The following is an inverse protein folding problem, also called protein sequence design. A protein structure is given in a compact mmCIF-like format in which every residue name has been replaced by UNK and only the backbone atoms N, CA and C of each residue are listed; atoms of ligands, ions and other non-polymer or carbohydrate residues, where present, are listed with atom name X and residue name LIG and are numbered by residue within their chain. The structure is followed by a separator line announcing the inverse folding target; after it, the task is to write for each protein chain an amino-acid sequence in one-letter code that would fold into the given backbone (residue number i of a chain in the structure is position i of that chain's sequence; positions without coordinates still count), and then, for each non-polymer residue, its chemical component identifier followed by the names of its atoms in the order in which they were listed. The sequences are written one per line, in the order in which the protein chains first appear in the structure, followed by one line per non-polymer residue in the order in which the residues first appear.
data_IF_835030488772
#
_entry.id   IF_835030488772
#
_cell.length_a   1.000
_cell.length_b   1.000
_cell.length_c   1.000
_cell.angle_alpha   90.00
_cell.angle_beta   90.00
_cell.angle_gamma   90.00
#
_symmetry.space_group_name_H-M   'P 1'
#
loop_
_entity.id
_entity.type
_entity.pdbx_description
1 polymer ?
#
# COMPACT_ATOMS: atom_id res chain seq x y z
N UNK A 1 -36.56 -3.54 -10.27
CA UNK A 1 -36.90 -2.33 -9.26
C UNK A 1 -36.25 -3.43 -7.88
N UNK A 2 -36.23 -4.65 -7.77
CA UNK A 2 -35.41 -5.29 -6.92
C UNK A 2 -34.25 -5.02 -6.65
N UNK A 3 -33.25 -5.42 -7.80
CA UNK A 3 -31.69 -5.28 -7.52
C UNK A 3 -31.47 -3.78 -6.99
N UNK A 4 -32.03 -2.73 -7.37
CA UNK A 4 -31.45 -1.91 -6.49
C UNK A 4 -31.77 -1.47 -4.73
N UNK A 5 -32.95 -1.97 -4.28
CA UNK A 5 -33.09 -2.63 -2.16
C UNK A 5 -31.84 -3.31 -2.59
N UNK A 6 -31.24 -4.16 -2.79
CA UNK A 6 -30.46 -4.65 -2.37
C UNK A 6 -28.84 -4.34 -2.57
N UNK A 7 -29.17 -3.31 -3.38
CA UNK A 7 -27.22 -2.67 -3.50
C UNK A 7 -27.44 -1.68 -2.84
N UNK A 8 -28.38 -0.77 -2.14
CA UNK A 8 -28.65 -0.20 -1.42
C UNK A 8 -28.41 -0.65 0.55
N UNK A 9 -29.07 -1.85 0.11
CA UNK A 9 -28.76 -2.21 1.68
C UNK A 9 -27.06 -2.82 1.73
N UNK A 10 -26.28 -3.63 0.65
CA UNK A 10 -25.37 -3.98 0.47
C UNK A 10 -24.39 -2.62 1.07
N UNK A 11 -24.44 -1.42 0.53
CA UNK A 11 -23.44 -0.45 0.43
C UNK A 11 -23.46 0.06 2.13
N UNK A 12 -25.30 0.42 2.56
CA UNK A 12 -25.11 0.38 4.07
C UNK A 12 -24.12 -0.27 4.64
N UNK A 13 -24.52 -1.92 4.77
CA UNK A 13 -23.78 -2.75 5.06
C UNK A 13 -22.27 -2.82 5.36
N UNK A 14 -21.27 -2.55 4.38
CA UNK A 14 -20.03 -2.31 4.00
C UNK A 14 -20.18 -0.38 4.59
N UNK A 15 -20.37 0.32 4.47
CA UNK A 15 -20.14 1.52 5.10
C UNK A 15 -20.07 1.44 6.97
N UNK A 16 -20.97 0.70 7.47
CA UNK A 16 -21.15 -0.11 8.78
C UNK A 16 -19.97 -0.50 9.09
N UNK A 17 -19.64 -1.98 8.29
CA UNK A 17 -18.43 -2.69 8.83
C UNK A 17 -17.14 -1.48 8.53
N UNK A 18 -17.05 -0.58 8.03
CA UNK A 18 -15.97 0.31 7.88
C UNK A 18 -15.53 0.89 8.91
N UNK A 19 -16.71 1.58 9.49
CA UNK A 19 -17.14 1.98 11.10
C UNK A 19 -16.83 1.69 12.00
N UNK A 20 -17.80 0.27 11.93
CA UNK A 20 -16.98 -0.78 13.47
C UNK A 20 -15.60 -0.93 12.77
N UNK A 21 -15.04 -1.52 12.03
CA UNK A 21 -13.43 -1.65 12.08
C UNK A 21 -12.75 -0.98 12.32
N UNK A 22 -13.12 0.66 12.04
CA UNK A 22 -12.37 1.51 12.64
C UNK A 22 -12.70 2.12 14.27
N UNK A 23 -13.54 1.79 14.67
CA UNK A 23 -13.21 1.86 15.87
C UNK A 23 -12.78 0.66 16.62
N UNK A 24 -12.97 -0.73 16.62
CA UNK A 24 -12.17 -1.33 17.08
C UNK A 24 -11.25 -1.45 16.72
N UNK A 25 -10.43 -1.00 15.51
CA UNK A 25 -8.85 -0.72 15.34
C UNK A 25 -8.35 0.38 16.05
N UNK A 26 -8.88 1.26 16.41
CA UNK A 26 -8.57 2.35 17.45
C UNK A 26 -8.63 2.09 19.16
N UNK A 27 -9.39 1.28 19.59
CA UNK A 27 -9.50 0.59 21.14
C UNK A 27 -9.04 -0.74 20.77
N UNK A 28 -7.83 -1.55 20.13
CA UNK A 28 -7.31 -2.89 20.41
C UNK A 28 -6.28 -2.37 19.88
N UNK A 29 -5.06 -2.84 20.83
CA UNK A 29 -3.68 -2.95 20.40
C UNK A 29 -3.08 -3.37 21.85
N UNK A 30 -1.75 -3.07 21.52
CA UNK A 30 -0.51 -3.68 22.53
C UNK A 30 -0.90 -3.21 24.15
N UNK A 31 -1.35 -1.69 24.10
CA UNK A 31 -1.31 -0.95 25.30
C UNK A 31 -2.88 -0.73 25.60
N UNK A 32 -3.14 -0.64 26.58
CA UNK A 32 -4.80 -1.01 27.33
C UNK A 32 -5.39 0.30 27.16
N UNK A 33 -6.40 0.62 25.89
CA UNK A 33 -7.02 1.99 26.14
C UNK A 33 -8.81 2.02 26.31
N UNK A 34 -9.55 1.59 27.30
CA UNK A 34 -10.77 1.34 27.68
C UNK A 34 -11.63 2.36 26.87
N UNK A 35 -12.81 1.63 26.35
CA UNK A 35 -13.59 2.54 25.39
C UNK A 35 -14.10 3.29 25.90
N UNK A 36 -14.46 3.13 27.16
CA UNK A 36 -15.17 4.42 28.59
C UNK A 36 -14.55 5.36 28.82
N UNK A 37 -12.93 5.46 29.02
CA UNK A 37 -12.38 6.29 29.53
C UNK A 37 -12.26 7.22 27.78
N UNK A 38 -12.31 6.36 26.64
CA UNK A 38 -12.33 7.35 25.21
C UNK A 38 -13.20 8.17 25.12
N UNK A 39 -14.60 7.29 25.20
CA UNK A 39 -16.25 8.11 25.55
C UNK A 39 -16.33 9.24 26.73
N UNK A 40 -15.67 9.21 27.37
CA UNK A 40 -16.34 10.14 28.85
C UNK A 40 -15.03 11.06 28.74
N UNK A 41 -13.76 11.06 28.05
CA UNK A 41 -12.76 12.19 27.99
C UNK A 41 -11.58 11.77 29.03
N UNK A 42 -11.83 10.48 30.08
CA UNK A 42 -10.75 10.27 31.04
C UNK A 42 -9.71 9.94 31.11
N UNK A 43 -8.73 10.05 29.47
CA UNK A 43 -7.98 9.31 29.44
C UNK A 43 -6.67 10.02 29.75
N UNK A 44 -5.90 9.26 30.59
CA UNK A 44 -4.47 9.51 30.69
C UNK A 44 -3.59 10.16 29.63
N UNK A 45 -2.70 11.44 29.81
CA UNK A 45 -1.99 11.72 28.83
C UNK A 45 -1.31 10.82 28.12
N UNK A 46 -0.71 9.57 28.64
CA UNK A 46 0.08 8.68 27.75
C UNK A 46 -0.99 8.17 26.82
N UNK A 47 -2.21 7.71 27.30
CA UNK A 47 -3.20 6.56 26.54
C UNK A 47 -3.72 7.97 25.50
N UNK A 48 -3.78 8.77 25.61
CA UNK A 48 -4.16 10.21 24.62
C UNK A 48 -2.92 10.05 23.33
N UNK A 49 -1.87 10.46 24.15
CA UNK A 49 -0.53 10.15 22.81
C UNK A 49 -0.59 8.54 22.26
N UNK A 50 -0.51 7.60 22.69
CA UNK A 50 -0.93 6.47 22.05
C UNK A 50 -1.88 6.16 21.67
N UNK A 51 -3.11 7.35 21.36
CA UNK A 51 -4.36 7.01 20.78
C UNK A 51 -4.26 8.10 19.37
N UNK A 52 -3.51 9.28 19.45
CA UNK A 52 -3.03 10.19 18.73
C UNK A 52 -2.01 9.79 18.04
N UNK A 53 -1.08 9.82 17.95
CA UNK A 53 0.60 9.65 17.94
C UNK A 53 0.76 8.39 16.55
N UNK A 54 0.20 7.10 17.32
CA UNK A 54 0.24 5.81 17.18
C UNK A 54 -1.24 5.29 15.88
N UNK A 55 -2.22 5.24 17.09
CA UNK A 55 -3.53 4.80 16.73
C UNK A 55 -4.12 5.04 15.34
N UNK A 56 -4.48 6.32 15.41
CA UNK A 56 -5.05 7.16 14.45
C UNK A 56 -4.88 7.49 13.11
N UNK A 57 -3.10 7.95 12.79
CA UNK A 57 -2.76 7.55 12.12
C UNK A 57 -2.74 5.92 10.98
N UNK A 58 -2.37 5.19 11.71
CA UNK A 58 -2.77 3.83 11.34
C UNK A 58 -3.81 3.56 10.96
N UNK A 59 -4.95 3.72 11.54
CA UNK A 59 -6.35 3.37 11.08
C UNK A 59 -6.81 4.31 10.03
N UNK A 60 -6.33 5.34 10.01
CA UNK A 60 -6.79 5.84 8.62
C UNK A 60 -6.15 5.46 7.76
N UNK A 61 -4.58 5.36 7.68
CA UNK A 61 -3.96 4.59 6.25
C UNK A 61 -4.31 3.08 5.89
N UNK A 62 -4.52 2.55 6.98
CA UNK A 62 -4.89 1.32 6.62
C UNK A 62 -6.58 1.65 6.06
N UNK A 63 -7.36 2.35 6.60
CA UNK A 63 -8.54 2.36 5.51
C UNK A 63 -8.52 3.09 3.75
N UNK A 64 -7.49 4.02 3.78
CA UNK A 64 -7.53 4.63 2.83
C UNK A 64 -6.86 3.94 1.87
N UNK A 65 -5.63 2.63 2.26
CA UNK A 65 -4.67 1.82 1.24
C UNK A 65 -5.88 0.59 0.85
N UNK A 66 -7.04 0.18 1.82
CA UNK A 66 -7.89 -0.56 1.67
C UNK A 66 -9.06 -0.47 0.35
N UNK A 67 -9.40 1.03 0.64
CA UNK A 67 -10.19 1.49 -0.56
C UNK A 67 -9.75 1.70 -1.41
N UNK A 68 -9.04 1.92 -1.62
CA UNK A 68 -7.42 2.20 -3.07
C UNK A 68 -7.46 1.12 -3.76
N UNK A 69 -7.09 0.18 -3.16
CA UNK A 69 -6.62 -1.40 -3.83
C UNK A 69 -8.47 -1.91 -3.81
N UNK A 70 -8.99 -1.97 -3.45
CA UNK A 70 -10.51 -2.11 -3.76
C UNK A 70 -10.98 -0.99 -5.11
N UNK A 71 -10.83 -0.04 -5.30
CA UNK A 71 -11.01 0.86 -6.31
C UNK A 71 -10.17 -0.07 -7.50
N UNK A 72 -9.06 0.28 -7.23
CA UNK A 72 -7.47 -0.22 -8.22
C UNK A 72 -7.75 -1.65 -8.96
N UNK A 73 -8.41 -2.84 -8.02
CA UNK A 73 -8.92 -4.19 -8.42
C UNK A 73 -10.39 -4.02 -8.96
N UNK A 74 -11.41 -3.07 -8.69
CA UNK A 74 -12.69 -2.91 -9.62
C UNK A 74 -12.54 -2.03 -10.93
N UNK A 75 -11.66 -1.45 -10.89
CA UNK A 75 -11.29 -0.44 -11.84
C UNK A 75 -10.58 -2.02 -13.37
N UNK A 76 -9.35 -2.51 -12.80
CA UNK A 76 -8.64 -3.57 -13.47
C UNK A 76 -9.58 -4.48 -14.07
N UNK A 77 -10.85 -5.32 -13.12
CA UNK A 77 -11.25 -5.87 -13.41
C UNK A 77 -12.31 -5.49 -14.71
N UNK A 78 -12.66 -4.37 -14.37
CA UNK A 78 -14.05 -3.77 -15.55
C UNK A 78 -13.09 -3.47 -16.68
N UNK A 79 -11.88 -3.23 -16.29
CA UNK A 79 -11.00 -2.94 -17.57
C UNK A 79 -10.63 -3.87 -18.80
N UNK A 80 -10.44 -5.23 -18.30
CA UNK A 80 -9.60 -6.29 -18.21
C UNK A 80 -11.27 -7.32 -19.07
N UNK A 81 -12.19 -6.79 -18.61
CA UNK A 81 -13.58 -7.99 -18.07
C UNK A 81 -13.28 -8.99 -17.30
N UNK A 82 -11.87 -9.48 -16.82
CA UNK A 82 -11.46 -10.53 -16.08
C UNK A 82 -11.52 -10.28 -14.45
N UNK A 83 -12.23 -10.85 -13.77
CA UNK A 83 -12.38 -11.31 -12.27
C UNK A 83 -11.04 -11.95 -11.23
N UNK A 84 -9.95 -11.93 -12.32
CA UNK A 84 -8.97 -12.33 -11.95
C UNK A 84 -8.14 -11.53 -12.05
N UNK A 85 -8.25 -10.22 -12.74
CA UNK A 85 -7.68 -9.22 -12.50
C UNK A 85 -7.17 -8.22 -11.65
N UNK A 86 -5.71 -8.27 -11.40
CA UNK A 86 -5.16 -7.71 -9.93
C UNK A 86 -4.21 -6.80 -10.41
N UNK A 87 -3.85 -5.40 -9.57
CA UNK A 87 -3.02 -4.70 -9.56
C UNK A 87 -1.91 -5.21 -9.82
N UNK A 88 -1.15 -6.37 -9.35
CA UNK A 88 0.14 -6.60 -9.09
C UNK A 88 0.22 -7.86 -10.17
N UNK A 89 -0.60 -8.19 -11.03
CA UNK A 89 -0.73 -8.58 -12.10
C UNK A 89 0.05 -8.11 -13.20
N UNK A 90 -0.10 -6.71 -13.60
CA UNK A 90 0.53 -6.30 -14.83
C UNK A 90 2.01 -5.50 -13.64
N UNK A 91 2.62 -5.87 -13.09
CA UNK A 91 3.61 -5.47 -12.47
C UNK A 91 3.78 -4.10 -11.83
N UNK A 92 2.81 -3.39 -11.81
CA UNK A 92 3.17 -2.02 -10.81
C UNK A 92 3.33 -2.24 -9.39
N UNK A 93 2.96 -3.44 -8.64
CA UNK A 93 3.60 -3.45 -7.08
C UNK A 93 4.95 -3.91 -7.15
N UNK A 94 5.58 -4.55 -8.40
CA UNK A 94 6.75 -5.23 -8.25
C UNK A 94 7.81 -3.99 -8.76
N UNK A 95 7.58 -2.83 -9.55
CA UNK A 95 7.72 -1.41 -9.97
C UNK A 95 8.16 -1.06 -8.20
N UNK A 96 7.11 -1.08 -7.76
CA UNK A 96 7.54 -0.03 -6.76
C UNK A 96 7.95 -0.36 -5.35
N UNK A 97 8.04 -2.29 -5.56
CA UNK A 97 8.95 -2.68 -4.81
C UNK A 97 10.45 -2.93 -5.21
N UNK A 98 10.73 -2.45 -6.41
CA UNK A 98 12.24 -2.61 -6.88
C UNK A 98 12.74 -0.97 -6.43
N UNK A 99 11.55 0.06 -6.60
CA UNK A 99 11.79 1.15 -6.42
C UNK A 99 12.47 1.38 -4.87
N UNK A 100 11.82 0.77 -3.95
CA UNK A 100 11.85 0.17 -2.36
C UNK A 100 12.97 0.04 -2.05
N UNK A 101 13.73 -1.34 -2.68
CA UNK A 101 14.76 -1.92 -2.45
C UNK A 101 15.93 -1.33 -2.65
N UNK A 102 16.03 -0.26 -3.93
CA UNK A 102 16.57 0.35 -4.68
C UNK A 102 17.25 1.28 -3.27
N UNK A 103 16.12 2.29 -2.95
CA UNK A 103 16.49 3.21 -1.63
C UNK A 103 17.01 2.26 -0.33
N UNK A 104 16.29 1.28 0.00
CA UNK A 104 16.42 0.09 1.56
C UNK A 104 18.62 0.23 0.96
N UNK A 105 18.81 -0.72 -0.03
CA UNK A 105 20.21 -1.18 -0.21
C UNK A 105 21.00 0.25 -0.62
N UNK A 106 20.88 1.15 -1.50
CA UNK A 106 21.48 2.36 -2.05
C UNK A 106 22.19 3.12 -1.49
N UNK A 107 20.76 3.51 -0.31
CA UNK A 107 21.44 4.78 0.36
C UNK A 107 21.63 4.36 1.99
N UNK A 108 21.37 3.16 2.27
CA UNK A 108 22.14 2.82 3.62
C UNK A 108 23.03 3.23 4.21
N UNK A 109 24.15 3.61 3.50
CA UNK A 109 25.50 4.08 3.72
C UNK A 109 25.82 5.11 3.38
N UNK A 110 24.94 6.02 2.95
CA UNK A 110 24.91 7.34 3.08
C UNK A 110 24.30 8.06 4.37
N UNK A 111 25.04 9.40 4.52
CA UNK A 111 24.32 10.24 5.79
C UNK A 111 23.00 11.16 5.00
N UNK A 112 22.16 10.55 5.23
CA UNK A 112 21.02 11.24 4.38
C UNK A 112 20.15 12.23 6.33
N UNK A 113 19.42 13.11 5.86
CA UNK A 113 18.99 13.88 6.89
C UNK A 113 17.76 12.76 7.05
N UNK A 114 16.97 12.49 7.92
CA UNK A 114 16.29 11.58 8.81
C UNK A 114 14.79 12.16 8.12
N UNK A 115 14.80 13.46 8.31
CA UNK A 115 13.54 14.04 7.26
C UNK A 115 13.29 13.58 5.76
N UNK A 116 14.43 13.20 5.09
CA UNK A 116 14.16 13.17 3.53
C UNK A 116 14.03 11.61 3.30
N UNK A 117 15.01 10.78 4.40
CA UNK A 117 15.18 9.04 4.38
C UNK A 117 13.31 8.89 4.29
N UNK A 118 12.67 9.92 5.64
CA UNK A 118 10.79 9.67 5.47
C UNK A 118 10.18 9.30 4.29
N UNK A 119 10.31 10.63 3.08
CA UNK A 119 9.79 10.69 2.23
C UNK A 119 10.45 9.85 1.16
N UNK A 120 11.64 9.44 1.14
CA UNK A 120 12.33 9.03 0.14
C UNK A 120 11.71 7.93 -0.83
N UNK A 121 11.81 6.87 0.15
CA UNK A 121 11.31 5.30 0.42
C UNK A 121 9.84 5.53 0.00
N UNK A 122 9.12 6.62 0.46
CA UNK A 122 7.74 5.99 -0.44
C UNK A 122 7.38 6.52 -2.24
N UNK A 123 8.51 7.94 -2.22
CA UNK A 123 8.69 8.67 -3.46
C UNK A 123 9.35 7.23 -4.32
N UNK A 124 10.51 6.64 -3.77
CA UNK A 124 10.98 5.48 -4.73
C UNK A 124 9.84 4.57 -5.38
N UNK A 125 8.78 4.08 -3.95
CA UNK A 125 7.92 3.06 -4.92
C UNK A 125 7.05 3.92 -5.55
N UNK A 126 6.23 5.14 -5.67
CA UNK A 126 6.37 5.62 -6.48
C UNK A 126 6.79 6.00 -7.83
N UNK A 127 7.28 6.26 -7.73
CA UNK A 127 8.53 6.28 -8.98
C UNK A 127 8.25 5.51 -9.58
N UNK A 128 8.75 3.87 -9.19
CA UNK A 128 8.71 2.82 -9.34
C UNK A 128 7.47 2.02 -9.94
N UNK A 129 6.57 1.92 -9.24
CA UNK A 129 5.10 1.94 -10.05
C UNK A 129 4.62 2.72 -11.04
N UNK A 130 5.21 4.22 -11.06
CA UNK A 130 4.46 5.15 -11.99
C UNK A 130 5.24 4.50 -13.55
N UNK A 131 6.64 4.47 -13.55
CA UNK A 131 7.91 3.70 -14.50
C UNK A 131 7.06 2.81 -14.91
N UNK A 132 6.83 1.59 -14.35
CA UNK A 132 6.03 0.51 -14.90
C UNK A 132 4.89 1.11 -15.60
N UNK A 133 3.54 1.76 -14.92
CA UNK A 133 2.26 2.29 -15.90
C UNK A 133 3.18 3.07 -17.09
N UNK A 134 3.91 3.74 -17.39
CA UNK A 134 4.23 4.90 -17.91
C UNK A 134 4.74 3.32 -19.25
N UNK A 135 6.07 2.37 -19.06
CA UNK A 135 5.85 1.30 -20.07
C UNK A 135 4.63 0.40 -20.47
N UNK A 136 4.19 0.07 -19.29
CA UNK A 136 2.51 -0.44 -19.85
C UNK A 136 2.20 0.41 -21.30
N UNK A 137 1.73 2.11 -21.12
CA UNK A 137 1.30 2.70 -21.58
C UNK A 137 1.67 2.64 -23.01
N UNK A 138 3.14 2.98 -23.23
CA UNK A 138 4.35 2.85 -24.14
C UNK A 138 4.18 1.68 -25.02
N UNK A 139 4.19 0.76 -24.25
CA UNK A 139 4.00 -0.64 -25.25
C UNK A 139 2.56 -0.82 -25.44
N UNK A 140 1.34 -0.47 -24.88
CA UNK A 140 0.14 -0.86 -24.88
C UNK A 140 -0.26 -0.47 -26.66
N UNK A 141 0.77 0.67 -26.97
CA UNK A 141 0.19 1.61 -28.22
C UNK A 141 0.86 0.64 -29.43
N UNK A 142 1.87 0.12 -29.31
CA UNK A 142 2.40 -0.73 -30.30
C UNK A 142 1.70 -1.71 -30.55
N UNK A 143 2.23 -2.30 -31.88
CA UNK A 143 1.15 -3.75 -32.80
C UNK A 143 0.27 -3.76 -32.94
N UNK A 144 -0.52 -2.57 -32.95
CA UNK A 144 -1.76 -2.53 -33.47
C UNK A 144 -3.01 -4.01 -32.98
N UNK A 145 -2.22 -4.67 -31.90
CA UNK A 145 -3.38 -5.53 -31.35
C UNK A 145 -3.59 -4.82 -29.77
N UNK A 146 -4.34 -4.52 -29.69
CA UNK A 146 -5.20 -3.85 -28.60
C UNK A 146 -6.15 -5.46 -28.17
N UNK A 147 -4.94 -5.47 -26.99
CA UNK A 147 -5.59 -6.84 -25.90
C UNK A 147 -4.92 -6.99 -24.76
N UNK A 148 -6.04 -7.37 -23.94
CA UNK A 148 -6.13 -7.56 -22.44
C UNK A 148 -4.70 -8.52 -22.08
N UNK A 149 -4.31 -9.40 -22.95
CA UNK A 149 -3.56 -10.36 -23.70
C UNK A 149 -1.93 -9.81 -23.30
N UNK A 150 -1.86 -8.78 -24.18
CA UNK A 150 -0.48 -8.03 -24.26
C UNK A 150 -0.35 -7.36 -23.52
N UNK A 151 -0.88 -6.71 -22.62
CA UNK A 151 -0.61 -5.96 -21.33
C UNK A 151 -0.43 -6.91 -20.00
N UNK A 152 -0.97 -8.17 -20.35
CA UNK A 152 -0.53 -8.93 -19.28
C UNK A 152 0.77 -9.71 -19.51
N UNK A 153 1.27 -9.86 -20.55
CA UNK A 153 2.72 -10.37 -21.52
C UNK A 153 3.69 -9.27 -21.01
N UNK A 154 3.63 -8.12 -20.99
CA UNK A 154 4.65 -6.80 -20.76
C UNK A 154 4.45 -6.86 -19.15
N UNK A 155 3.65 -7.46 -18.35
CA UNK A 155 3.43 -7.19 -16.80
C UNK A 155 4.10 -8.45 -16.43
N UNK A 156 4.37 -9.70 -17.05
CA UNK A 156 5.08 -10.63 -16.67
C UNK A 156 6.59 -10.43 -17.04
N UNK A 157 6.68 -10.37 -17.95
CA UNK A 157 7.94 -9.62 -18.42
C UNK A 157 8.92 -8.12 -17.57
N UNK A 158 7.87 -7.08 -16.80
CA UNK A 158 8.44 -6.37 -15.86
C UNK A 158 8.47 -6.94 -14.37
N UNK A 159 7.33 -7.63 -14.27
CA UNK A 159 7.71 -8.52 -12.84
C UNK A 159 9.01 -9.74 -13.31
N UNK A 160 9.44 -10.09 -13.63
CA UNK A 160 10.50 -10.81 -13.59
C UNK A 160 11.94 -9.86 -13.94
N UNK A 161 11.95 -8.92 -14.38
CA UNK A 161 13.18 -7.89 -14.43
C UNK A 161 13.08 -7.59 -12.87
N UNK A 162 11.90 -6.83 -12.76
CA UNK A 162 11.98 -6.69 -11.07
C UNK A 162 11.98 -7.57 -10.29
N UNK A 163 12.15 -8.60 -10.33
CA UNK A 163 12.49 -9.91 -9.23
C UNK A 163 14.08 -9.89 -9.60
N UNK A 164 14.34 -9.88 -10.85
CA UNK A 164 16.22 -9.68 -10.83
C UNK A 164 16.71 -8.83 -9.83
N UNK A 165 16.19 -7.44 -10.33
CA UNK A 165 16.62 -6.52 -9.67
C UNK A 165 16.97 -6.51 -7.94
N UNK A 166 15.59 -7.10 -7.73
CA UNK A 166 15.16 -7.55 -6.31
C UNK A 166 16.33 -8.39 -5.77
N UNK A 167 16.49 -9.20 -6.31
CA UNK A 167 17.11 -10.72 -6.20
C UNK A 167 18.63 -10.08 -6.35
N UNK A 168 19.37 -9.64 -7.17
CA UNK A 168 20.49 -8.79 -6.82
C UNK A 168 20.59 -7.67 -5.85
N UNK A 169 19.94 -7.17 -5.55
CA UNK A 169 19.71 -5.89 -4.32
C UNK A 169 19.87 -6.77 -2.76
N UNK A 170 19.05 -8.34 -2.73
CA UNK A 170 19.47 -8.96 -1.51
C UNK A 170 20.38 -9.54 -1.56
N UNK A 171 21.22 -9.80 -2.57
CA UNK A 171 22.54 -10.78 -2.87
C UNK A 171 23.70 -9.58 -2.04
N UNK A 172 23.18 -8.68 -2.03
CA UNK A 172 24.58 -7.59 -1.69
C UNK A 172 24.09 -6.94 -0.37
N UNK A 173 22.92 -6.98 -0.15
CA UNK A 173 21.84 -6.57 1.25
C UNK A 173 22.51 -7.05 2.74
N UNK A 174 22.89 -6.28 3.21
CA UNK A 174 23.09 -6.52 4.78
C UNK A 174 21.95 -7.23 5.60
N UNK A 175 22.45 -7.43 6.95
CA UNK A 175 21.09 -8.37 7.54
C UNK A 175 20.02 -7.43 7.90
N UNK A 176 20.52 -6.25 8.17
CA UNK A 176 19.12 -4.55 8.42
C UNK A 176 18.86 -4.74 6.75
N UNK A 177 19.47 -4.17 6.23
CA UNK A 177 18.58 -4.12 5.30
C UNK A 177 17.78 -5.06 4.66
N UNK A 178 18.30 -6.82 4.44
CA UNK A 178 17.19 -7.97 4.02
C UNK A 178 16.29 -7.86 4.99
N UNK A 179 16.64 -7.40 6.41
CA UNK A 179 15.27 -7.37 7.23
C UNK A 179 14.13 -6.40 6.54
N UNK A 180 14.95 -5.53 6.06
CA UNK A 180 13.57 -4.37 5.58
C UNK A 180 12.99 -4.55 4.49
N UNK A 181 13.82 -5.22 3.65
CA UNK A 181 13.48 -5.29 2.36
C UNK A 181 12.21 -6.58 2.87
N UNK A 182 12.66 -7.42 3.59
CA UNK A 182 11.18 -8.52 3.82
C UNK A 182 10.37 -7.89 4.86
N UNK A 183 10.33 -7.31 5.37
CA UNK A 183 8.95 -6.09 5.81
C UNK A 183 8.35 -5.38 4.96
N UNK A 184 9.60 -4.68 3.97
CA UNK A 184 8.25 -4.17 2.61
C UNK A 184 7.35 -5.11 2.02
N UNK A 185 8.02 -5.94 1.89
CA UNK A 185 7.42 -6.62 0.97
C UNK A 185 6.20 -7.36 1.07
N UNK A 186 6.20 -7.82 2.60
CA UNK A 186 5.02 -8.53 3.17
C UNK A 186 4.22 -6.98 3.47
N UNK A 187 4.61 -5.70 3.66
CA UNK A 187 3.54 -5.03 3.58
C UNK A 187 3.21 -4.87 5.49
N UNK A 188 3.68 -3.29 5.93
CA UNK A 188 3.21 -3.24 7.38
C UNK A 188 2.54 -1.93 7.57
N UNK A 189 1.83 -1.65 8.05
CA UNK A 189 0.99 0.36 8.51
C UNK A 189 2.06 -0.02 10.41
N UNK A 190 3.09 -0.74 10.56
CA UNK A 190 3.91 -0.59 11.75
C UNK A 190 4.90 1.05 11.91
N UNK A 191 5.07 1.28 10.87
CA UNK A 191 5.94 2.83 11.04
C UNK A 191 5.19 3.92 10.64
N UNK A 192 4.07 3.94 10.91
CA UNK A 192 2.66 5.12 10.27
C UNK A 192 3.06 6.58 11.04
N UNK A 193 3.43 7.07 10.93
CA UNK A 193 3.57 8.66 11.67
C UNK A 193 2.36 9.79 11.04
N UNK A 194 1.84 10.63 11.48
CA UNK A 194 1.31 11.93 11.01
C UNK A 194 2.31 12.89 10.20
N UNK A 195 3.60 12.63 9.89
CA UNK A 195 4.17 13.13 9.11
C UNK A 195 4.79 12.35 7.93
N UNK A 196 4.26 11.33 7.97
CA UNK A 196 4.03 10.23 6.73
C UNK A 196 2.54 10.30 6.19
N UNK A 197 1.86 10.59 7.07
CA UNK A 197 0.14 10.76 6.35
C UNK A 197 0.06 12.34 5.80
N UNK A 198 0.54 13.33 6.48
CA UNK A 198 0.54 14.73 6.33
C UNK A 198 2.12 15.04 5.71
N UNK A 199 2.58 15.32 5.08
CA UNK A 199 4.23 15.46 5.11
C UNK A 199 4.16 17.01 5.05
#
# INVERSE_FOLDING_TARGET
MFRQKDQVVTVRLLFLSIILGAIIASIVGSFSIPATDLLFGSLTELQRTVWIEIRLPRVILSGLVGASLGLSGAALQGLFRNPLADPGLIGVSAGAALGAAIVIVLTSELSIPSSLELVLLPLAGIIGASMVTLLLFLFSRGFGYQGVTYLLLIGIAVNAIASVGIGILTYISTDSELRSLTFWTMGSFGGVTWSVLVP
#
